data_IF_821654532616
#
_entry.id   IF_821654532616
#
_cell.length_a   1.000
_cell.length_b   1.000
_cell.length_c   1.000
_cell.angle_alpha   90.00
_cell.angle_beta   90.00
_cell.angle_gamma   90.00
#
_symmetry.space_group_name_H-M   'P 1'
#
loop_
_entity.id
_entity.type
_entity.pdbx_description
1 polymer ?
#
# COMPACT_ATOMS: atom_id res chain seq x y z
N UNK A 1 16.93 -11.63 67.10
CA UNK A 1 15.99 -11.72 65.74
C UNK A 1 16.05 -11.13 65.00
N UNK A 2 16.86 -10.43 64.31
CA UNK A 2 17.11 -9.24 63.64
C UNK A 2 17.19 -9.87 62.60
N UNK A 3 15.94 -9.93 61.57
CA UNK A 3 15.84 -10.44 60.26
C UNK A 3 16.27 -9.15 59.47
N UNK A 4 17.42 -9.82 58.40
CA UNK A 4 18.01 -9.54 57.74
C UNK A 4 17.44 -8.76 56.11
N UNK A 5 17.03 -7.49 56.85
CA UNK A 5 16.73 -6.96 55.69
C UNK A 5 17.71 -6.28 54.42
N UNK A 6 17.66 -7.40 53.33
CA UNK A 6 18.29 -7.84 52.31
C UNK A 6 18.27 -6.35 51.53
N UNK A 7 18.67 -5.44 51.41
CA UNK A 7 17.95 -4.40 50.49
C UNK A 7 19.24 -4.24 49.29
N UNK A 8 18.94 -5.15 48.23
CA UNK A 8 19.07 -5.63 46.77
C UNK A 8 18.91 -4.08 45.97
N UNK A 9 19.57 -2.78 46.43
CA UNK A 9 19.06 -1.79 46.16
C UNK A 9 19.51 -1.70 44.28
N UNK A 10 20.06 -2.47 43.70
CA UNK A 10 20.04 -2.13 42.23
C UNK A 10 19.35 -3.53 41.09
N UNK A 11 18.11 -4.12 42.12
CA UNK A 11 17.34 -4.88 41.19
C UNK A 11 16.10 -4.42 41.26
N UNK A 12 15.63 -4.28 39.85
CA UNK A 12 14.15 -4.05 39.75
C UNK A 12 13.28 -4.56 40.06
N UNK A 13 12.44 -4.45 40.44
CA UNK A 13 11.55 -5.13 40.82
C UNK A 13 10.81 -5.39 39.89
N UNK A 14 10.50 -6.68 39.86
CA UNK A 14 9.42 -7.11 38.36
C UNK A 14 8.15 -6.78 38.19
N UNK A 15 7.52 -6.78 39.50
CA UNK A 15 6.09 -5.78 39.07
C UNK A 15 6.73 -4.10 38.56
N UNK A 16 7.95 -3.41 38.92
CA UNK A 16 7.43 -2.20 38.05
C UNK A 16 8.64 -2.69 36.44
N UNK A 17 9.34 -3.48 36.27
CA UNK A 17 9.46 -4.30 35.09
C UNK A 17 8.05 -4.27 34.19
N UNK A 18 7.35 -4.86 34.86
CA UNK A 18 6.22 -5.36 34.07
C UNK A 18 5.17 -4.00 33.71
N UNK A 19 4.97 -3.62 34.71
CA UNK A 19 4.04 -1.96 35.07
C UNK A 19 4.94 -1.30 33.78
N UNK A 20 6.06 -1.07 33.55
CA UNK A 20 6.80 -0.14 32.28
C UNK A 20 6.29 -0.68 30.87
N UNK A 21 6.42 -2.40 30.88
CA UNK A 21 6.16 -2.70 29.84
C UNK A 21 4.48 -2.75 29.45
N UNK A 22 3.91 -2.76 30.21
CA UNK A 22 1.95 -2.31 29.62
C UNK A 22 2.14 -0.71 30.05
N UNK A 23 2.62 -0.13 30.29
CA UNK A 23 2.86 1.29 30.08
C UNK A 23 3.01 1.45 28.59
N UNK A 24 4.13 1.27 28.44
CA UNK A 24 4.65 1.17 26.87
C UNK A 24 3.80 0.57 26.04
N UNK A 25 3.33 -0.24 25.88
CA UNK A 25 2.13 -1.25 25.17
C UNK A 25 0.56 -0.04 25.05
N UNK A 26 0.32 0.21 26.35
CA UNK A 26 -0.70 1.22 26.33
C UNK A 26 -0.44 2.64 25.48
N UNK A 27 0.74 2.87 25.53
CA UNK A 27 1.21 4.34 24.67
C UNK A 27 1.09 4.03 23.20
N UNK A 28 1.53 2.85 22.86
CA UNK A 28 1.93 2.37 21.28
C UNK A 28 0.39 2.35 20.85
N UNK A 29 -0.84 2.19 21.49
CA UNK A 29 -1.62 1.74 21.01
C UNK A 29 -2.77 3.17 20.98
N UNK A 30 -2.09 3.79 22.27
CA UNK A 30 -3.06 5.40 21.72
C UNK A 30 -2.69 5.93 20.53
N UNK A 31 -1.01 5.69 20.33
CA UNK A 31 -0.58 6.54 18.91
C UNK A 31 -0.66 5.47 17.91
N UNK A 32 -1.35 4.33 17.78
CA UNK A 32 -1.88 3.66 16.93
C UNK A 32 -3.68 4.39 16.40
N UNK A 33 -4.18 4.02 17.37
CA UNK A 33 -5.99 4.60 17.22
C UNK A 33 -5.36 6.24 17.49
N UNK A 34 -4.71 6.98 17.65
CA UNK A 34 -4.43 8.34 17.29
C UNK A 34 -4.48 8.64 15.76
N UNK A 35 -3.16 7.48 15.51
CA UNK A 35 -3.30 7.65 13.75
C UNK A 35 -4.38 7.20 12.75
N UNK A 36 -5.10 6.35 13.18
CA UNK A 36 -6.56 5.69 13.06
C UNK A 36 -7.97 6.41 13.21
N UNK A 37 -7.83 7.56 13.94
CA UNK A 37 -8.43 8.59 13.90
C UNK A 37 -8.29 9.43 13.19
N UNK A 38 -7.14 10.49 13.08
CA UNK A 38 -6.37 11.07 11.88
C UNK A 38 -7.13 11.09 10.81
N UNK A 39 -7.61 9.74 10.18
CA UNK A 39 -7.58 9.18 9.53
C UNK A 39 -9.27 8.76 9.16
N UNK A 40 -9.77 9.81 10.21
CA UNK A 40 -11.11 9.53 9.44
C UNK A 40 -11.97 11.64 10.03
N UNK A 41 -11.50 12.04 9.28
CA UNK A 41 -12.57 13.13 9.08
C UNK A 41 -13.65 12.92 7.90
N UNK A 42 -14.99 13.38 8.58
CA UNK A 42 -16.21 13.61 7.51
C UNK A 42 -16.69 12.30 7.03
N UNK A 43 -17.82 11.61 7.82
CA UNK A 43 -19.13 11.61 7.41
C UNK A 43 -19.89 11.11 8.60
N UNK A 44 -21.15 12.12 9.16
CA UNK A 44 -22.24 11.46 9.59
C UNK A 44 -23.05 12.56 9.90
N UNK A 45 -23.74 13.53 9.67
CA UNK A 45 -25.01 13.84 9.78
C UNK A 45 -26.18 13.74 9.01
N UNK A 46 -27.19 13.25 9.46
CA UNK A 46 -28.71 13.08 9.23
C UNK A 46 -29.09 11.55 8.62
N UNK A 47 -29.46 10.90 9.44
CA UNK A 47 -30.83 10.23 9.14
C UNK A 47 -32.21 10.83 8.74
N UNK A 48 -33.55 10.01 9.09
CA UNK A 48 -33.60 8.72 8.84
C UNK A 48 -35.04 8.74 7.94
N UNK A 49 -35.69 7.60 7.90
CA UNK A 49 -36.03 6.32 7.59
C UNK A 49 -37.19 6.28 6.85
N UNK A 50 -37.62 5.12 5.24
CA UNK A 50 -38.39 4.48 5.43
C UNK A 50 -38.24 3.05 4.49
N UNK A 51 -39.20 2.47 5.49
CA UNK A 51 -39.08 0.76 5.28
C UNK A 51 -39.89 0.49 4.20
N UNK A 52 -40.24 -0.36 3.23
CA UNK A 52 -41.43 -1.17 2.79
C UNK A 52 -41.88 -1.29 1.12
N UNK A 53 -41.45 -2.48 0.61
CA UNK A 53 -42.60 -3.25 -0.19
C UNK A 53 -41.95 -3.27 -1.80
N UNK A 54 -41.53 -4.84 -2.26
CA UNK A 54 -42.51 -5.81 -2.65
C UNK A 54 -42.47 -6.12 -4.17
N UNK A 55 -41.76 -6.68 -4.56
CA UNK A 55 -42.82 -8.12 -4.95
C UNK A 55 -42.66 -7.26 -7.00
N UNK A 56 -42.73 -7.79 -8.03
CA UNK A 56 -42.67 -9.21 -8.87
C UNK A 56 -41.50 -9.43 -9.78
N UNK A 57 -41.19 -10.76 -10.58
CA UNK A 57 -41.23 -11.10 -11.92
C UNK A 57 -39.86 -11.62 -12.21
N UNK A 58 -39.84 -12.90 -12.51
CA UNK A 58 -39.05 -13.57 -13.22
C UNK A 58 -39.17 -13.84 -14.50
N UNK A 59 -37.77 -14.39 -14.85
CA UNK A 59 -37.43 -15.91 -15.98
C UNK A 59 -36.12 -15.43 -16.16
N UNK A 60 -35.59 -16.60 -16.55
CA UNK A 60 -34.14 -16.79 -16.74
C UNK A 60 -33.91 -17.23 -18.47
N UNK A 61 -32.87 -17.97 -19.04
CA UNK A 61 -31.57 -18.49 -18.15
C UNK A 61 -30.65 -18.41 -19.90
N UNK A 62 -29.49 -18.85 -19.49
CA UNK A 62 -28.26 -19.01 -20.01
C UNK A 62 -26.94 -18.33 -20.78
N UNK A 63 -26.14 -18.72 -20.29
CA UNK A 63 -24.73 -18.40 -20.89
C UNK A 63 -23.74 -17.85 -21.57
N UNK A 64 -22.61 -18.08 -20.50
CA UNK A 64 -21.20 -17.71 -20.79
C UNK A 64 -20.60 -16.17 -21.38
N UNK A 65 -19.61 -16.19 -21.08
CA UNK A 65 -18.45 -15.27 -21.30
C UNK A 65 -18.13 -14.26 -20.06
N UNK A 66 -17.27 -14.32 -19.41
CA UNK A 66 -16.07 -13.61 -19.33
C UNK A 66 -16.04 -12.25 -19.70
N UNK A 67 -16.49 -11.06 -18.97
CA UNK A 67 -15.93 -10.17 -19.26
C UNK A 67 -15.32 -8.80 -18.20
N UNK A 68 -14.15 -8.23 -19.04
CA UNK A 68 -12.80 -7.93 -18.33
C UNK A 68 -12.94 -6.30 -18.19
N UNK A 69 -11.96 -5.98 -17.31
CA UNK A 69 -11.22 -4.47 -17.63
C UNK A 69 -12.04 -3.38 -17.03
N UNK A 70 -12.17 -2.93 -15.50
CA UNK A 70 -12.04 -2.22 -15.02
C UNK A 70 -11.94 -0.85 -15.85
N UNK A 71 -12.05 -0.20 -16.87
CA UNK A 71 -12.05 0.70 -17.47
C UNK A 71 -11.89 2.22 -16.97
N UNK A 72 -10.51 2.70 -16.58
CA UNK A 72 -10.62 3.62 -16.02
C UNK A 72 -10.53 4.77 -17.01
N UNK A 73 -11.71 5.04 -17.57
CA UNK A 73 -11.54 6.63 -18.28
C UNK A 73 -10.91 7.98 -17.65
N UNK A 74 -9.54 8.06 -17.56
CA UNK A 74 -9.14 9.43 -17.61
C UNK A 74 -8.45 10.23 -18.35
N UNK A 75 -9.31 10.90 -18.85
CA UNK A 75 -8.88 12.05 -19.93
C UNK A 75 -7.63 12.99 -19.43
N UNK A 76 -6.68 12.76 -19.58
CA UNK A 76 -5.47 13.78 -19.04
C UNK A 76 -4.45 13.63 -20.65
N UNK A 77 -4.95 13.39 -21.61
CA UNK A 77 -3.95 12.99 -22.98
C UNK A 77 -2.64 14.91 -22.84
N UNK A 78 -2.11 14.61 -22.07
CA UNK A 78 -0.51 15.73 -22.17
C UNK A 78 0.34 15.21 -21.66
N UNK A 79 1.57 14.03 -22.26
CA UNK A 79 2.90 14.40 -22.01
C UNK A 79 3.04 13.81 -20.71
N UNK A 80 3.47 12.93 -20.34
CA UNK A 80 4.43 12.10 -19.45
C UNK A 80 5.13 10.55 -19.77
N UNK A 81 6.52 10.64 -20.38
CA UNK A 81 7.32 9.54 -21.07
C UNK A 81 6.72 8.22 -20.51
N UNK A 82 5.86 7.70 -20.61
CA UNK A 82 5.71 6.54 -19.36
C UNK A 82 6.39 5.82 -19.64
N UNK A 83 6.72 5.56 -18.39
CA UNK A 83 7.54 4.94 -17.43
C UNK A 83 6.35 3.67 -16.39
N UNK A 84 6.40 2.47 -17.22
CA UNK A 84 5.29 1.59 -16.90
C UNK A 84 5.77 0.79 -15.61
N UNK A 85 4.94 1.11 -14.72
CA UNK A 85 5.92 0.50 -13.14
C UNK A 85 4.43 -0.84 -12.84
N UNK A 86 5.00 -1.92 -12.15
CA UNK A 86 4.40 -2.80 -12.19
C UNK A 86 4.71 -3.34 -10.79
N UNK A 87 3.63 -4.09 -10.11
CA UNK A 87 3.78 -4.56 -9.28
C UNK A 87 3.68 -6.30 -9.29
N UNK A 88 4.74 -6.95 -8.81
CA UNK A 88 4.38 -8.73 -8.92
C UNK A 88 3.93 -9.05 -8.04
N UNK A 89 3.54 -8.95 -6.43
CA UNK A 89 2.60 -9.42 -5.85
C UNK A 89 1.26 -9.43 -6.17
N UNK A 90 0.47 -8.36 -6.81
CA UNK A 90 -0.79 -7.65 -7.17
C UNK A 90 -1.23 -8.11 -8.52
N UNK A 91 -0.04 -8.34 -9.46
CA UNK A 91 0.14 -8.36 -10.57
C UNK A 91 -0.59 -7.21 -11.55
N UNK A 92 -0.20 -6.09 -11.04
CA UNK A 92 -1.03 -4.62 -11.79
C UNK A 92 0.09 -4.13 -12.42
N UNK A 93 -0.21 -3.22 -13.40
CA UNK A 93 0.55 -2.37 -13.96
C UNK A 93 0.06 -1.04 -13.82
N UNK A 94 1.17 0.33 -13.90
CA UNK A 94 0.78 1.40 -13.72
C UNK A 94 1.22 2.13 -14.53
N UNK A 95 0.59 3.16 -14.87
CA UNK A 95 1.05 4.10 -16.37
C UNK A 95 1.82 5.12 -15.33
N UNK A 96 1.79 5.50 -14.11
CA UNK A 96 2.02 6.79 -13.51
C UNK A 96 2.48 6.48 -11.90
N UNK A 97 3.75 7.22 -11.15
CA UNK A 97 3.99 6.65 -10.35
C UNK A 97 3.38 7.23 -8.77
N UNK A 98 2.12 8.16 -8.92
CA UNK A 98 0.93 8.48 -8.36
C UNK A 98 0.41 7.31 -8.22
N UNK A 99 -0.41 6.52 -9.06
CA UNK A 99 -1.19 5.25 -8.93
C UNK A 99 -0.95 4.42 -8.08
N UNK A 100 0.68 3.80 -8.65
CA UNK A 100 1.29 3.37 -8.14
C UNK A 100 1.94 3.14 -6.59
N UNK A 101 2.09 4.75 -6.05
CA UNK A 101 2.21 5.10 -4.89
C UNK A 101 1.04 4.76 -3.72
N UNK A 102 -0.04 5.62 -4.21
CA UNK A 102 -1.50 5.03 -3.74
C UNK A 102 -1.40 3.84 -3.73
N UNK A 103 -1.50 2.63 -4.75
CA UNK A 103 -1.55 1.41 -4.50
C UNK A 103 -0.27 0.63 -3.83
N UNK A 104 0.28 0.67 -3.68
CA UNK A 104 1.55 0.63 -2.72
C UNK A 104 0.87 0.86 -0.73
N UNK A 105 0.49 2.04 -0.79
CA UNK A 105 -0.10 2.37 0.26
C UNK A 105 -1.48 1.76 0.84
N UNK A 106 -2.28 1.31 0.35
CA UNK A 106 -3.48 0.27 -0.05
C UNK A 106 -3.50 -0.78 1.16
N UNK A 107 -4.63 -0.80 1.69
CA UNK A 107 -4.68 -1.93 2.62
C UNK A 107 -4.46 -3.00 1.95
N UNK A 108 -5.27 -3.09 0.10
CA UNK A 108 -5.42 -4.12 -0.06
C UNK A 108 -4.25 -4.95 -0.23
N UNK A 109 -3.22 -3.58 -1.04
CA UNK A 109 -1.34 -4.21 -1.13
C UNK A 109 -0.62 -4.43 0.25
N UNK A 110 -0.73 -4.33 1.05
CA UNK A 110 -0.44 -4.85 2.72
C UNK A 110 -1.09 -6.29 3.12
N UNK A 111 -2.31 -6.52 2.78
CA UNK A 111 -2.57 -7.76 3.10
C UNK A 111 -2.35 -9.08 2.01
N UNK A 112 -1.92 -8.59 0.54
CA UNK A 112 -1.90 -9.32 0.00
C UNK A 112 -0.44 -9.61 -0.19
N UNK A 113 0.80 -8.75 0.46
CA UNK A 113 2.01 -8.66 0.81
C UNK A 113 2.32 -9.75 1.83
N UNK A 114 1.64 -9.60 3.19
CA UNK A 114 1.30 -10.06 4.13
C UNK A 114 1.33 -11.74 4.27
N UNK A 115 0.41 -12.28 3.46
CA UNK A 115 -0.32 -13.30 2.89
C UNK A 115 0.48 -14.21 2.18
N UNK A 116 1.60 -13.50 0.81
CA UNK A 116 2.59 -13.69 0.00
C UNK A 116 3.83 -14.49 1.21
N UNK A 117 3.97 -13.52 2.24
CA UNK A 117 5.03 -13.52 3.07
C UNK A 117 5.12 -14.89 3.60
N UNK A 118 3.51 -14.71 4.52
CA UNK A 118 3.15 -16.31 5.15
C UNK A 118 3.52 -17.68 4.16
N UNK A 119 3.38 -17.61 2.78
CA UNK A 119 3.12 -18.89 2.04
C UNK A 119 4.99 -18.59 1.79
N UNK A 120 5.87 -18.08 2.38
CA UNK A 120 6.97 -18.38 2.05
C UNK A 120 7.41 -17.53 0.82
N UNK A 121 6.48 -17.17 0.28
CA UNK A 121 6.99 -16.60 -1.38
C UNK A 121 8.15 -15.37 -1.11
N UNK A 122 9.07 -15.77 -1.47
CA UNK A 122 10.51 -15.21 -1.11
C UNK A 122 9.97 -13.66 -2.81
N UNK A 123 9.18 -12.54 -2.51
CA UNK A 123 9.02 -11.61 -2.90
C UNK A 123 9.24 -10.27 -2.14
N UNK A 124 10.61 -10.27 -2.06
CA UNK A 124 11.32 -9.06 -1.44
C UNK A 124 11.20 -7.74 -2.31
N UNK A 125 10.82 -7.75 -3.30
CA UNK A 125 10.48 -6.45 -4.65
C UNK A 125 9.51 -6.31 -5.06
N UNK A 126 8.16 -6.04 -4.73
CA UNK A 126 7.43 -6.19 -5.45
C UNK A 126 7.14 -5.18 -6.30
N UNK A 127 7.81 -4.29 -6.28
CA UNK A 127 7.92 -2.86 -7.67
C UNK A 127 8.55 -3.43 -9.01
N UNK A 128 8.36 -3.15 -9.74
CA UNK A 128 9.53 -3.22 -10.93
C UNK A 128 9.56 -2.46 -11.75
N UNK A 129 10.17 -1.56 -12.74
CA UNK A 129 10.40 -0.66 -13.65
C UNK A 129 10.49 -1.47 -14.77
N UNK A 130 9.47 -1.04 -15.77
CA UNK A 130 9.64 -1.41 -17.65
C UNK A 130 10.90 -0.69 -17.89
N UNK A 131 11.25 0.47 -17.64
CA UNK A 131 12.24 0.59 -18.38
C UNK A 131 13.47 0.63 -18.23
N UNK A 132 13.83 0.47 -16.66
CA UNK A 132 15.56 0.06 -16.02
C UNK A 132 15.17 -1.62 -15.61
N UNK A 133 14.07 -2.10 -16.46
CA UNK A 133 14.34 -3.51 -15.78
C UNK A 133 15.08 -4.01 -14.81
N UNK A 134 14.48 -3.06 -13.56
CA UNK A 134 15.21 -3.15 -12.12
C UNK A 134 13.82 -3.14 -11.02
N UNK A 135 13.97 -4.13 -10.13
CA UNK A 135 13.02 -4.05 -9.05
C UNK A 135 13.72 -3.17 -7.86
N UNK A 136 12.02 -2.66 -7.39
CA UNK A 136 12.37 -1.77 -5.96
C UNK A 136 11.45 -2.47 -5.18
N UNK A 137 12.17 -1.99 -3.39
CA UNK A 137 11.29 -2.38 -2.56
C UNK A 137 10.39 -1.81 -1.72
N UNK A 138 10.66 -0.43 -1.91
CA UNK A 138 10.09 0.34 -1.30
C UNK A 138 9.31 1.60 -2.21
N UNK A 139 8.71 1.98 -1.68
CA UNK A 139 8.71 3.73 -2.68
C UNK A 139 9.21 4.34 -2.51
N UNK A 140 10.20 5.12 -1.36
CA UNK A 140 11.13 5.44 -1.35
C UNK A 140 12.32 5.25 -2.05
N UNK A 141 12.22 3.84 -2.60
CA UNK A 141 13.78 3.61 -3.33
C UNK A 141 12.86 3.68 -5.11
N UNK A 142 11.54 3.64 -5.16
CA UNK A 142 10.81 4.03 -6.48
C UNK A 142 11.38 5.44 -6.80
N UNK A 143 10.96 6.35 -5.77
CA UNK A 143 11.54 7.81 -5.65
C UNK A 143 12.96 8.10 -6.40
N UNK A 144 13.93 7.73 -5.16
CA UNK A 144 15.31 7.52 -5.84
C UNK A 144 15.62 6.82 -7.13
N UNK A 145 15.01 5.93 -7.34
CA UNK A 145 15.09 5.27 -8.87
C UNK A 145 14.81 6.14 -9.36
N UNK A 146 13.57 7.23 -9.79
CA UNK A 146 13.21 7.95 -10.55
C UNK A 146 14.14 9.38 -10.96
N UNK A 147 14.98 9.63 -9.69
CA UNK A 147 15.77 10.77 -9.93
C UNK A 147 17.20 10.23 -9.84
N UNK A 148 17.32 9.10 -10.42
CA UNK A 148 18.60 7.76 -10.74
C UNK A 148 18.99 9.21 -12.45
N UNK A 149 20.44 8.99 -12.19
CA UNK A 149 21.25 8.81 -13.47
C UNK A 149 20.76 8.14 -14.79
N UNK A 150 20.60 6.77 -14.49
CA UNK A 150 20.62 6.15 -15.32
C UNK A 150 19.26 5.49 -15.81
N UNK A 151 18.19 6.27 -14.79
CA UNK A 151 16.57 6.44 -15.43
C UNK A 151 16.75 7.51 -16.50
N UNK A 152 16.85 8.97 -16.14
CA UNK A 152 16.88 10.16 -16.37
C UNK A 152 17.07 9.50 -18.08
N UNK A 153 18.71 9.11 -18.08
CA UNK A 153 19.58 8.61 -19.72
C UNK A 153 18.96 7.43 -20.55
N UNK A 154 18.37 6.72 -19.85
CA UNK A 154 17.28 6.40 -20.70
C UNK A 154 15.88 6.48 -21.59
N UNK A 155 15.23 7.30 -20.58
CA UNK A 155 14.23 8.24 -20.79
C UNK A 155 14.54 9.68 -21.83
N UNK A 156 16.20 10.02 -21.72
CA UNK A 156 16.55 10.91 -23.09
C UNK A 156 17.20 9.96 -24.05
N UNK A 157 17.40 8.95 -23.86
CA UNK A 157 17.38 8.15 -25.20
C UNK A 157 16.37 7.45 -25.82
N UNK A 158 15.19 7.51 -25.35
CA UNK A 158 14.00 7.10 -25.67
C UNK A 158 13.27 7.94 -26.55
N UNK A 159 13.43 9.55 -26.21
CA UNK A 159 12.92 10.67 -26.65
C UNK A 159 13.55 11.03 -27.67
N UNK A 160 15.01 10.79 -28.07
CA UNK A 160 15.90 11.24 -29.03
C UNK A 160 15.78 10.11 -30.49
N UNK A 161 15.52 9.10 -30.10
CA UNK A 161 15.39 7.69 -30.81
C UNK A 161 13.82 7.67 -31.70
N UNK A 162 12.76 8.38 -30.95
CA UNK A 162 11.58 8.61 -31.47
C UNK A 162 11.42 9.82 -32.43
N UNK A 163 12.77 10.75 -32.46
CA UNK A 163 12.89 12.12 -33.30
C UNK A 163 13.30 11.48 -34.90
N UNK A 164 14.11 10.36 -34.67
CA UNK A 164 14.70 9.63 -36.15
C UNK A 164 13.36 8.64 -36.64
N UNK A 165 12.75 8.11 -36.02
CA UNK A 165 11.62 7.50 -36.72
C UNK A 165 10.31 8.23 -37.77
N UNK A 166 10.13 9.65 -37.24
CA UNK A 166 9.53 10.27 -37.92
C UNK A 166 9.92 10.80 -39.31
N UNK A 167 11.09 10.71 -39.75
CA UNK A 167 11.29 11.42 -40.56
C UNK A 167 11.92 10.51 -41.73
#
# INVERSE_FOLDING_TARGET
>A
MEEEMFSLCNIMPVELALQRELEYRAKMQVEKNQHQNDLKPIVLAQGPPTEARKDDAELAPMNSQKAPMLQFSSSSQLLKEKAAFSCKACQLTFASVFHLSSHVQSQLHKVNISQMKKRREAISNPIWCELCRSSCSSLGEVEAHLNGSRHNSLLLSLARSRKRKRH
#
